data_IF_281758470862
#
_entry.id   IF_281758470862
#
_cell.length_a   1.000
_cell.length_b   1.000
_cell.length_c   1.000
_cell.angle_alpha   90.00
_cell.angle_beta   90.00
_cell.angle_gamma   90.00
#
_symmetry.space_group_name_H-M   'P 1'
#
loop_
_entity.id
_entity.type
_entity.pdbx_description
1 polymer ?
#
# COMPACT_ATOMS: atom_id res chain seq x y z
N UNK A 1 -10.16 -18.46 -14.97
CA UNK A 1 -9.60 -17.77 -14.52
C UNK A 1 -7.82 -18.23 -15.00
N UNK A 2 -6.88 -16.63 -15.42
CA UNK A 2 -5.58 -16.75 -15.70
C UNK A 2 -4.90 -16.92 -14.69
N UNK A 3 -4.16 -18.06 -14.93
CA UNK A 3 -3.10 -18.52 -13.77
C UNK A 3 -1.35 -18.33 -14.41
N UNK A 4 -0.45 -18.18 -13.66
CA UNK A 4 1.00 -17.98 -13.84
C UNK A 4 1.56 -18.95 -12.71
N UNK A 5 2.78 -19.55 -13.48
CA UNK A 5 4.13 -19.81 -12.79
C UNK A 5 4.58 -18.61 -11.93
N UNK A 6 4.76 -18.50 -10.84
CA UNK A 6 5.87 -17.77 -10.07
C UNK A 6 7.23 -18.75 -9.29
N UNK A 7 7.94 -17.92 -10.13
CA UNK A 7 9.65 -19.01 -9.44
C UNK A 7 10.06 -17.82 -8.34
N UNK A 8 10.42 -17.88 -7.37
CA UNK A 8 11.45 -17.15 -6.19
C UNK A 8 12.22 -17.61 -5.92
N UNK A 9 13.16 -16.76 -6.35
CA UNK A 9 14.55 -17.22 -5.45
C UNK A 9 14.68 -16.14 -4.03
N UNK A 10 14.92 -16.93 -2.75
CA UNK A 10 14.95 -16.13 -1.54
C UNK A 10 16.21 -16.81 -0.64
N UNK A 11 16.49 -15.86 0.00
CA UNK A 11 16.80 -16.74 1.45
C UNK A 11 15.68 -17.24 2.26
N UNK A 12 16.59 -18.24 3.16
CA UNK A 12 15.68 -18.72 4.52
C UNK A 12 14.95 -18.06 5.10
N UNK A 13 15.64 -16.75 5.45
CA UNK A 13 14.79 -16.28 6.44
C UNK A 13 13.19 -15.68 5.88
N UNK A 14 13.42 -15.55 4.36
CA UNK A 14 11.88 -14.62 4.29
C UNK A 14 11.23 -15.69 3.72
N UNK A 15 11.36 -17.15 3.69
CA UNK A 15 10.52 -18.23 3.02
C UNK A 15 9.09 -17.91 3.56
N UNK A 16 9.08 -17.75 4.94
CA UNK A 16 7.39 -17.91 5.94
C UNK A 16 6.61 -16.60 5.23
N UNK A 17 7.47 -15.95 5.17
CA UNK A 17 6.62 -14.47 5.43
C UNK A 17 6.18 -14.45 3.85
N UNK A 18 6.69 -14.80 3.03
CA UNK A 18 6.52 -15.13 1.23
C UNK A 18 5.06 -15.78 1.64
N UNK A 19 5.52 -16.79 1.58
CA UNK A 19 4.70 -17.73 1.67
C UNK A 19 3.52 -17.62 1.98
N UNK A 20 3.30 -17.15 3.68
CA UNK A 20 2.20 -16.60 4.03
C UNK A 20 1.31 -15.41 3.29
N UNK A 21 2.21 -14.56 2.57
CA UNK A 21 1.47 -13.37 2.08
C UNK A 21 1.08 -14.04 0.64
N UNK A 22 1.73 -15.21 -0.12
CA UNK A 22 1.24 -15.93 -1.11
C UNK A 22 0.24 -16.53 -1.02
N UNK A 23 0.07 -17.14 -0.06
CA UNK A 23 -1.14 -18.06 0.58
C UNK A 23 -2.56 -16.94 0.74
N UNK A 24 -2.42 -16.12 0.99
CA UNK A 24 -3.81 -14.90 1.04
C UNK A 24 -4.18 -15.06 -0.13
N UNK A 25 -3.09 -15.00 -1.03
CA UNK A 25 -3.70 -14.55 -2.41
C UNK A 25 -3.77 -15.77 -3.66
N UNK A 26 -4.13 -16.55 -2.80
CA UNK A 26 -4.29 -18.17 -3.42
C UNK A 26 -3.51 -18.57 -4.27
N UNK A 27 -2.39 -18.28 -4.07
CA UNK A 27 -1.05 -19.00 -4.81
C UNK A 27 -0.86 -20.48 -3.86
N UNK A 28 -0.53 -21.22 -4.60
CA UNK A 28 -0.41 -22.42 -4.26
C UNK A 28 0.98 -23.12 -4.28
N UNK A 29 2.09 -23.47 -3.22
CA UNK A 29 3.64 -23.80 -3.73
C UNK A 29 3.44 -25.09 -4.36
N UNK A 30 4.08 -25.61 -5.51
CA UNK A 30 4.02 -26.68 -6.83
C UNK A 30 5.58 -27.33 -6.06
N UNK A 31 6.39 -26.66 -5.85
CA UNK A 31 8.15 -27.19 -5.59
C UNK A 31 8.41 -26.14 -4.96
N UNK A 32 9.29 -26.97 -4.17
CA UNK A 32 10.40 -25.83 -3.01
C UNK A 32 11.75 -27.41 -3.02
N UNK A 33 12.86 -26.33 -3.60
CA UNK A 33 14.13 -26.33 -3.91
C UNK A 33 14.77 -25.91 -2.80
N UNK A 34 16.31 -25.99 -2.14
CA UNK A 34 16.96 -25.50 -1.41
C UNK A 34 18.41 -25.92 -2.14
N UNK A 35 19.37 -24.97 -2.54
CA UNK A 35 20.70 -25.90 -2.67
C UNK A 35 21.88 -25.55 -1.89
N UNK A 36 21.00 -25.75 -0.37
CA UNK A 36 22.52 -25.65 0.44
C UNK A 36 23.09 -24.66 1.14
N UNK A 37 23.16 -23.71 0.33
CA UNK A 37 23.71 -22.59 0.54
C UNK A 37 23.32 -21.28 0.69
N UNK A 38 22.04 -21.55 1.54
CA UNK A 38 20.82 -20.82 1.98
C UNK A 38 19.76 -19.84 1.24
N UNK A 39 19.86 -20.38 -0.15
CA UNK A 39 18.98 -19.94 -1.15
C UNK A 39 17.80 -20.61 -1.64
N UNK A 40 16.95 -20.84 -1.16
CA UNK A 40 15.76 -21.66 -1.72
C UNK A 40 14.80 -20.82 -2.67
N UNK A 41 14.74 -22.07 -3.74
CA UNK A 41 13.72 -21.66 -4.64
C UNK A 41 12.25 -22.19 -4.23
N UNK A 42 11.27 -21.46 -4.93
CA UNK A 42 10.10 -22.01 -4.49
C UNK A 42 9.35 -21.29 -5.97
N UNK A 43 8.77 -22.53 -6.32
CA UNK A 43 7.56 -22.49 -7.31
C UNK A 43 6.55 -22.37 -6.49
N UNK A 44 5.52 -20.91 -7.42
CA UNK A 44 4.37 -21.30 -6.81
C UNK A 44 3.39 -20.95 -8.09
N UNK A 45 1.90 -21.58 -7.94
CA UNK A 45 1.14 -21.45 -9.21
C UNK A 45 -0.18 -20.58 -8.43
N UNK A 46 -0.10 -19.23 -9.25
CA UNK A 46 -0.99 -17.96 -8.54
C UNK A 46 -1.89 -17.88 -9.66
N UNK A 47 -3.32 -17.35 -9.40
CA UNK A 47 -3.69 -16.87 -10.21
C UNK A 47 -3.41 -14.97 -10.49
N UNK A 48 -3.46 -14.54 -11.78
CA UNK A 48 -3.37 -13.39 -12.82
C UNK A 48 -3.74 -12.16 -11.55
N UNK A 49 -4.97 -12.29 -10.75
CA UNK A 49 -5.57 -11.42 -10.24
C UNK A 49 -4.69 -11.16 -8.64
N UNK A 50 -4.21 -12.25 -8.26
CA UNK A 50 -3.50 -12.38 -7.32
C UNK A 50 -2.21 -11.70 -7.34
N UNK A 51 -1.09 -11.93 -8.38
CA UNK A 51 0.24 -11.56 -8.81
C UNK A 51 -0.11 -9.71 -8.41
N UNK A 52 -1.56 -8.74 -9.27
CA UNK A 52 -1.80 -7.74 -8.87
C UNK A 52 -1.29 -6.79 -7.63
N UNK A 53 -0.49 -5.92 -7.70
CA UNK A 53 0.34 -5.23 -6.37
C UNK A 53 1.35 -6.09 -5.61
N UNK A 54 1.73 -7.28 -6.08
CA UNK A 54 2.14 -8.50 -5.16
C UNK A 54 3.42 -7.49 -5.31
N UNK A 55 4.46 -7.70 -6.78
CA UNK A 55 5.19 -6.91 -6.88
C UNK A 55 6.25 -6.11 -5.90
N UNK A 56 5.60 -4.92 -5.37
CA UNK A 56 5.59 -3.87 -4.73
C UNK A 56 6.12 -4.13 -3.42
N UNK A 57 4.81 -5.24 -2.64
CA UNK A 57 4.77 -5.74 -1.34
C UNK A 57 5.96 -6.73 -1.03
N UNK A 58 6.16 -7.55 -2.19
CA UNK A 58 7.60 -8.36 -2.08
C UNK A 58 9.04 -8.17 -1.96
N UNK A 59 8.85 -7.04 -2.49
CA UNK A 59 10.13 -6.12 -2.49
C UNK A 59 10.55 -5.56 -1.57
N UNK A 60 9.38 -5.23 -0.71
CA UNK A 60 9.24 -4.12 0.39
C UNK A 60 9.82 -5.23 1.56
N UNK A 61 9.07 -6.67 1.54
CA UNK A 61 9.41 -7.52 2.66
C UNK A 61 10.67 -8.88 2.28
N UNK A 62 11.10 -8.62 1.14
CA UNK A 62 12.68 -8.79 0.92
C UNK A 62 13.98 -8.21 0.79
N UNK A 63 13.28 -6.92 1.57
CA UNK A 63 14.07 -5.69 1.06
C UNK A 63 15.00 -5.04 -0.27
N UNK A 64 14.67 -5.87 -1.65
CA UNK A 64 14.95 -6.39 -2.34
C UNK A 64 16.41 -7.20 -2.52
N UNK A 65 16.31 -8.75 -1.55
CA UNK A 65 17.49 -9.33 -1.72
C UNK A 65 16.55 -10.44 -2.77
N UNK A 66 15.43 -10.92 -2.73
CA UNK A 66 15.03 -11.89 -3.63
C UNK A 66 14.47 -11.54 -4.97
N UNK A 67 14.65 -12.53 -5.87
CA UNK A 67 13.89 -12.52 -7.19
C UNK A 67 12.72 -12.99 -7.44
N UNK A 68 12.18 -12.33 -8.09
CA UNK A 68 10.55 -13.09 -8.69
C UNK A 68 10.52 -13.30 -10.40
N UNK A 69 10.04 -14.40 -11.04
CA UNK A 69 10.02 -14.36 -11.88
C UNK A 69 8.58 -15.01 -12.40
N UNK A 70 8.18 -14.34 -13.12
CA UNK A 70 6.19 -14.92 -13.45
C UNK A 70 6.12 -15.06 -15.04
N UNK A 71 5.42 -16.46 -15.04
CA UNK A 71 5.14 -16.62 -16.54
C UNK A 71 3.72 -17.39 -16.45
N UNK A 72 3.17 -16.78 -17.84
CA UNK A 72 1.69 -17.76 -17.74
C UNK A 72 1.48 -18.59 -18.31
N UNK A 73 0.85 -19.77 -17.46
CA UNK A 73 0.98 -20.95 -17.48
C UNK A 73 -0.40 -21.42 -18.30
N UNK A 74 -2.20 -21.23 -18.32
CA UNK A 74 -3.14 -21.34 -18.95
C UNK A 74 -3.95 -20.97 -18.03
N UNK A 75 -5.19 -21.07 -18.10
CA UNK A 75 -6.18 -21.20 -17.56
C UNK A 75 -7.03 -22.24 -16.83
N UNK A 76 -7.20 -21.82 -15.45
CA UNK A 76 -8.38 -22.67 -14.82
C UNK A 76 -9.85 -22.28 -14.34
N UNK A 77 -10.54 -23.29 -13.39
CA UNK A 77 -11.69 -23.09 -12.95
C UNK A 77 -11.63 -21.67 -11.36
N UNK A 78 -12.91 -20.70 -11.46
CA UNK A 78 -12.01 -19.85 -10.63
C UNK A 78 -12.08 -20.11 -8.82
N UNK A 79 -10.97 -20.29 -8.27
CA UNK A 79 -10.81 -20.67 -7.06
C UNK A 79 -11.43 -19.98 -5.62
N UNK A 80 -12.06 -19.04 -6.42
CA UNK A 80 -12.84 -18.06 -4.88
C UNK A 80 -11.91 -16.74 -5.36
N UNK A 81 -12.71 -15.82 -4.15
CA UNK A 81 -12.39 -14.33 -3.61
C UNK A 81 -11.72 -14.75 -3.26
N UNK A 82 -10.38 -13.15 -3.78
CA UNK A 82 -9.28 -12.95 -3.41
C UNK A 82 -9.70 -11.51 -2.46
N UNK A 83 -9.31 -11.80 -0.87
CA UNK A 83 -9.57 -10.74 -0.50
C UNK A 83 -8.63 -9.66 -0.11
N UNK A 84 -8.85 -8.23 -0.68
CA UNK A 84 -8.24 -7.66 -1.28
C UNK A 84 -8.81 -6.19 0.26
N UNK A 85 -8.00 -6.09 1.14
CA UNK A 85 -8.29 -5.58 2.31
C UNK A 85 -7.49 -4.11 1.51
N UNK A 86 -8.45 -3.18 0.70
CA UNK A 86 -8.39 -1.88 0.66
C UNK A 86 -8.78 -0.91 1.55
N UNK A 87 -8.31 -0.26 2.02
CA UNK A 87 -8.52 0.96 2.88
C UNK A 87 -9.43 2.01 2.39
N UNK A 88 -10.27 2.76 2.90
CA UNK A 88 -11.03 4.21 2.33
C UNK A 88 -10.40 5.12 1.80
N UNK A 89 -10.76 6.12 1.18
CA UNK A 89 -10.04 7.08 0.84
C UNK A 89 -9.86 8.39 1.55
N UNK A 90 -8.56 9.24 1.30
CA UNK A 90 -9.09 10.84 1.74
C UNK A 90 -9.53 11.41 0.67
N UNK A 91 -10.83 12.10 0.44
CA UNK A 91 -11.07 12.83 -0.71
C UNK A 91 -11.28 14.17 -0.42
N UNK A 92 -10.63 14.70 -1.75
CA UNK A 92 -10.83 16.94 -1.18
C UNK A 92 -12.34 17.43 -1.34
N UNK A 93 -12.68 17.86 -0.68
CA UNK A 93 -14.06 18.31 -0.33
C UNK A 93 -13.86 19.59 -1.62
N UNK A 94 -13.25 20.59 -1.59
CA UNK A 94 -13.13 21.58 -1.95
C UNK A 94 -12.18 21.95 -2.88
N UNK A 95 -11.60 22.59 -4.02
CA UNK A 95 -10.69 22.49 -4.69
C UNK A 95 -9.89 24.37 -4.33
N UNK A 96 -8.45 23.76 -4.42
CA UNK A 96 -7.62 25.15 -3.70
C UNK A 96 -6.20 24.56 -3.90
N UNK A 97 -5.49 25.10 -3.25
CA UNK A 97 -4.06 24.52 -2.64
C UNK A 97 -3.81 24.16 -1.47
N UNK A 98 -3.09 22.85 -1.63
CA UNK A 98 -3.66 22.22 0.06
C UNK A 98 -2.35 23.13 0.83
N UNK A 99 -2.92 23.29 2.14
CA UNK A 99 -2.10 23.63 3.37
C UNK A 99 -1.52 22.84 4.69
N UNK A 100 -0.45 23.37 5.15
CA UNK A 100 -0.29 22.14 6.02
C UNK A 100 -1.15 22.08 7.19
N UNK A 101 -1.95 22.95 7.70
CA UNK A 101 -3.14 22.68 8.86
C UNK A 101 -3.82 21.83 8.28
N UNK A 102 -4.84 21.92 6.88
CA UNK A 102 -5.29 21.12 6.56
C UNK A 102 -5.08 19.91 6.40
N UNK A 103 -3.46 19.30 5.67
CA UNK A 103 -2.86 18.61 5.61
C UNK A 103 -2.36 17.75 6.83
N UNK A 104 -1.77 18.05 8.42
CA UNK A 104 -2.15 18.07 9.53
C UNK A 104 -3.55 17.15 9.69
N UNK A 105 -4.15 17.82 9.53
CA UNK A 105 -6.11 17.34 9.86
C UNK A 105 -6.26 16.20 9.13
N UNK A 106 -6.09 15.76 8.19
CA UNK A 106 -6.13 14.89 6.88
C UNK A 106 -4.50 13.73 7.54
N UNK A 107 -3.76 13.98 8.21
CA UNK A 107 -2.71 12.94 8.52
C UNK A 107 -3.24 12.42 9.61
N UNK A 108 -4.04 12.99 10.70
CA UNK A 108 -4.51 12.56 11.65
C UNK A 108 -5.87 11.37 11.30
N UNK A 109 -6.05 11.20 10.58
CA UNK A 109 -7.10 10.27 9.65
C UNK A 109 -6.80 8.84 8.84
N UNK A 110 -5.35 9.22 8.19
CA UNK A 110 -5.07 8.48 7.69
C UNK A 110 -3.20 9.13 7.17
N UNK A 111 -2.84 8.23 5.77
CA UNK A 111 -1.57 8.85 5.33
C UNK A 111 -1.91 9.47 4.18
N UNK A 112 -1.06 10.64 3.76
CA UNK A 112 -1.57 11.50 2.79
C UNK A 112 -0.17 11.03 1.67
N UNK A 113 -0.69 11.93 0.01
CA UNK A 113 -0.26 11.57 -0.70
C UNK A 113 0.38 13.00 -1.31
N UNK A 114 -0.14 13.97 -0.50
CA UNK A 114 0.16 15.84 -1.78
C UNK A 114 1.22 16.15 -0.19
N UNK A 115 1.80 16.90 -0.74
CA UNK A 115 2.88 17.82 -0.26
C UNK A 115 1.75 18.76 0.02
N UNK A 116 2.21 20.53 1.08
CA UNK A 116 1.69 21.57 1.21
C UNK A 116 2.51 21.86 0.10
N UNK A 117 0.92 23.00 -0.62
CA UNK A 117 1.66 23.79 -1.97
C UNK A 117 0.94 23.00 -2.98
N UNK A 118 0.48 21.56 -2.91
CA UNK A 118 -0.33 21.08 -4.27
C UNK A 118 -1.50 21.35 -4.29
N UNK A 119 -1.91 21.82 -5.84
CA UNK A 119 -3.01 22.62 -5.97
C UNK A 119 -3.79 21.26 -6.05
N UNK A 120 -5.48 21.59 -5.55
CA UNK A 120 -5.97 19.45 -5.53
C UNK A 120 -7.37 20.57 -6.29
N UNK A 121 -8.29 19.15 -6.65
CA UNK A 121 -9.71 19.72 -7.37
C UNK A 121 -10.29 18.96 -6.25
N UNK A 122 -11.97 19.23 -6.55
CA UNK A 122 -12.97 18.33 -5.61
C UNK A 122 -13.02 17.74 -6.04
N UNK A 123 -12.99 16.14 -5.10
CA UNK A 123 -13.05 14.92 -5.35
C UNK A 123 -11.61 14.08 -5.67
N UNK A 124 -10.36 14.96 -5.78
CA UNK A 124 -9.44 14.50 -5.56
C UNK A 124 -9.19 13.45 -4.74
N UNK A 125 -8.26 12.28 -4.88
CA UNK A 125 -7.69 11.90 -3.79
C UNK A 125 -6.52 11.91 -3.36
N UNK A 126 -6.25 12.62 -1.77
CA UNK A 126 -5.44 13.32 -1.37
C UNK A 126 -4.62 12.19 -0.34
N UNK A 127 -5.15 11.17 0.01
CA UNK A 127 -4.73 10.14 1.16
C UNK A 127 -5.44 8.78 1.00
N UNK A 128 -5.33 7.97 1.73
CA UNK A 128 -5.54 7.10 2.40
C UNK A 128 -5.65 7.13 3.96
N UNK A 129 -7.35 6.42 3.88
CA UNK A 129 -8.37 6.20 5.51
C UNK A 129 -7.84 5.16 5.87
N UNK A 130 -7.42 5.10 7.38
CA UNK A 130 -7.40 3.88 8.02
C UNK A 130 -8.55 2.96 8.25
N UNK A 131 -9.56 3.17 7.63
CA UNK A 131 -10.70 2.85 8.00
C UNK A 131 -11.21 2.48 6.40
N UNK A 132 -11.95 1.38 6.26
CA UNK A 132 -12.93 1.29 4.95
C UNK A 132 -13.53 2.02 4.23
N UNK A 133 -14.27 3.01 4.98
CA UNK A 133 -15.17 4.64 4.98
C UNK A 133 -14.14 5.37 4.02
N UNK A 134 -14.78 6.20 2.64
CA UNK A 134 -14.00 7.24 2.79
C UNK A 134 -14.64 8.34 3.05
N UNK A 135 -13.30 9.90 3.35
CA UNK A 135 -13.56 10.03 4.10
C UNK A 135 -13.80 11.65 2.93
N UNK A 136 -14.55 12.51 2.85
CA UNK A 136 -14.05 14.33 2.77
C UNK A 136 -13.83 15.18 3.28
N UNK A 137 -12.35 15.30 3.33
CA UNK A 137 -11.48 16.25 3.48
C UNK A 137 -11.39 17.74 3.36
N UNK A 138 -11.42 18.60 3.97
CA UNK A 138 -10.89 20.27 3.44
C UNK A 138 -9.14 20.04 4.06
N UNK A 139 -8.50 20.14 2.59
CA UNK A 139 -7.16 20.01 2.76
C UNK A 139 -6.48 21.33 2.86
N UNK A 140 -7.63 22.56 2.44
CA UNK A 140 -7.41 24.05 1.57
C UNK A 140 -8.08 24.87 2.66
N UNK A 141 -8.46 24.52 4.15
CA UNK A 141 -8.81 24.91 5.33
C UNK A 141 -7.80 25.58 6.14
N UNK A 142 -8.08 26.98 6.00
CA UNK A 142 -7.37 27.74 6.88
C UNK A 142 -7.68 27.46 7.70
N UNK A 143 -6.24 27.95 8.99
CA UNK A 143 -6.33 28.20 10.75
C UNK A 143 -7.39 29.62 11.02
N UNK A 144 -9.02 29.19 11.33
CA UNK A 144 -9.33 30.10 11.50
C UNK A 144 -9.16 30.71 13.07
N UNK A 145 -8.58 31.98 12.92
CA UNK A 145 -8.11 33.13 13.58
C UNK A 145 -9.30 33.33 14.47
N UNK A 146 -9.27 32.21 16.07
CA UNK A 146 -10.57 33.00 16.39
C UNK A 146 -10.36 32.70 18.13
N UNK A 147 -9.64 33.56 18.22
CA UNK A 147 -9.22 34.47 19.60
C UNK A 147 -8.72 32.91 20.67
N UNK A 148 -7.45 32.55 21.09
CA UNK A 148 -7.14 31.86 22.08
C UNK A 148 -5.45 32.30 22.44
N UNK A 149 -5.20 33.52 23.14
CA UNK A 149 -4.36 33.58 23.99
C UNK A 149 -3.61 32.34 24.58
N UNK A 150 -2.78 32.13 23.35
CA UNK A 150 -1.21 31.19 24.48
C UNK A 150 -0.05 31.78 23.00
N UNK A 151 0.39 32.65 24.05
CA UNK A 151 2.17 32.54 23.57
C UNK A 151 2.42 30.93 24.27
N UNK A 152 3.32 30.64 23.26
CA UNK A 152 4.31 29.60 23.63
C UNK A 152 3.84 28.40 23.08
N UNK A 153 3.39 27.93 22.00
CA UNK A 153 3.28 27.00 20.39
C UNK A 153 3.51 27.12 19.22
N UNK A 154 4.37 27.97 18.82
CA UNK A 154 4.42 27.35 17.33
C UNK A 154 4.82 26.53 16.89
N UNK A 155 4.02 25.09 17.44
CA UNK A 155 4.55 23.57 16.91
C UNK A 155 4.61 23.76 15.54
N UNK A 156 5.85 23.62 15.33
CA UNK A 156 6.12 23.35 13.93
C UNK A 156 5.74 22.15 13.26
N UNK A 157 4.70 22.49 12.37
CA UNK A 157 3.95 21.01 12.27
C UNK A 157 4.71 20.52 11.45
N UNK A 158 5.42 19.02 11.84
CA UNK A 158 5.87 18.38 11.65
C UNK A 158 4.82 17.68 10.68
N UNK A 159 4.78 17.60 9.11
CA UNK A 159 4.06 16.49 8.69
C UNK A 159 4.94 15.44 8.07
N UNK A 160 4.06 14.36 8.57
CA UNK A 160 4.66 13.47 7.85
C UNK A 160 5.10 13.35 6.51
N UNK A 161 6.19 12.82 6.11
CA UNK A 161 6.26 12.59 4.49
C UNK A 161 5.04 11.68 3.84
N UNK A 162 4.73 12.51 2.77
CA UNK A 162 3.81 11.25 1.82
C UNK A 162 4.11 9.92 1.61
N UNK A 163 3.08 9.13 1.19
CA UNK A 163 3.00 8.09 1.09
C UNK A 163 3.66 7.84 -0.80
#
# INVERSE_FOLDING_TARGET
MPRGIDDIDTKGEYVGVLTEMLSKRQAQLTDMHNDGHDNIRLEFHIPTKGLIGFRSAFLTATRGDSIMNTIFFGYEPWRGEIVTTRGGVLVASEPGIAITYGLNNAQRRGSTFIEPGTPVYEGMIVGMHARLQDIPVNVCKEKKRTNIRSSTSDIAVKLTSPV
#
